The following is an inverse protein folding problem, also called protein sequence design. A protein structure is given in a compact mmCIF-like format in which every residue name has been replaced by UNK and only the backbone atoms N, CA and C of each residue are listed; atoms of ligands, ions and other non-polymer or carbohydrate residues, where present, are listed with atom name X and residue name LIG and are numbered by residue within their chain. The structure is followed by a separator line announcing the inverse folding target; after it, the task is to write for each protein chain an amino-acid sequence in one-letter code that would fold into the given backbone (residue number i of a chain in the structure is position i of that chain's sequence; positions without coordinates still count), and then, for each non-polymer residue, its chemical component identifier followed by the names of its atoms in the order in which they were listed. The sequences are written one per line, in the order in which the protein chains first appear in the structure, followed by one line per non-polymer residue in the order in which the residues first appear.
data_IF_388416359417
#
_entry.id   IF_388416359417
#
_cell.length_a   1.000
_cell.length_b   1.000
_cell.length_c   1.000
_cell.angle_alpha   90.00
_cell.angle_beta   90.00
_cell.angle_gamma   90.00
#
_symmetry.space_group_name_H-M   'P 1'
#
loop_
_entity.id
_entity.type
_entity.pdbx_description
1 polymer ?
#
# COMPACT_ATOMS: atom_id res chain seq x y z
N UNK A 1 18.61 9.34 18.26
CA UNK A 1 17.74 8.46 17.94
C UNK A 1 17.95 7.68 17.16
N UNK A 2 17.05 6.62 17.63
CA UNK A 2 17.25 5.49 15.94
C UNK A 2 15.89 4.79 14.98
N UNK A 3 16.80 5.20 14.11
CA UNK A 3 15.58 5.72 12.55
C UNK A 3 15.40 4.02 12.04
N UNK A 4 14.63 3.78 12.80
CA UNK A 4 14.16 2.02 12.63
C UNK A 4 13.61 2.19 11.27
N UNK A 5 13.86 1.26 10.06
CA UNK A 5 13.73 1.33 8.77
C UNK A 5 11.60 0.82 9.51
N UNK A 6 10.65 1.21 8.82
CA UNK A 6 8.97 1.07 9.00
C UNK A 6 9.11 -0.84 8.43
N UNK A 7 8.62 -1.63 9.79
CA UNK A 7 8.52 -2.99 9.16
C UNK A 7 7.66 -3.31 8.21
N UNK A 8 7.70 -4.24 7.39
CA UNK A 8 6.91 -4.72 6.56
C UNK A 8 6.43 -5.69 6.74
N UNK A 9 4.91 -6.00 7.07
CA UNK A 9 4.62 -6.78 7.57
C UNK A 9 2.75 -7.53 7.25
N UNK A 10 2.58 -6.41 5.90
CA UNK A 10 1.11 -6.25 4.99
C UNK A 10 1.77 -7.85 3.91
N UNK A 11 0.77 -8.27 4.66
CA UNK A 11 0.69 -9.64 3.34
C UNK A 11 -1.09 -10.01 2.56
N UNK A 12 -0.90 -11.08 2.00
CA UNK A 12 -1.85 -11.63 1.65
C UNK A 12 -3.39 -11.96 2.19
N UNK A 13 -2.76 -12.79 3.75
CA UNK A 13 -3.34 -12.74 4.44
C UNK A 13 -4.27 -11.71 5.61
N UNK A 14 -3.48 -10.46 5.00
CA UNK A 14 -4.53 -9.79 5.55
C UNK A 14 -5.87 -9.31 5.53
N UNK A 15 -6.39 -9.18 6.68
CA UNK A 15 -8.26 -8.80 6.09
C UNK A 15 -8.65 -7.47 4.82
N UNK A 16 -7.40 -6.72 4.86
CA UNK A 16 -7.78 -5.69 4.26
C UNK A 16 -7.01 -5.75 2.70
N UNK A 17 -6.64 -6.98 2.89
CA UNK A 17 -5.69 -7.01 1.71
C UNK A 17 -6.46 -7.08 0.02
N UNK A 18 -7.40 -7.78 0.14
CA UNK A 18 -8.19 -7.50 -0.76
C UNK A 18 -8.89 -6.01 -1.14
N UNK A 19 -9.47 -5.58 -0.12
CA UNK A 19 -9.96 -4.07 -0.08
C UNK A 19 -8.88 -3.17 -0.89
N UNK A 20 -7.46 -3.21 -0.33
CA UNK A 20 -6.98 -2.19 -0.48
C UNK A 20 -6.30 -2.23 -2.23
N UNK A 21 -6.23 -3.75 -2.37
CA UNK A 21 -6.01 -4.01 -3.61
C UNK A 21 -7.18 -3.53 -4.78
N UNK A 22 -7.83 -2.94 -4.22
CA UNK A 22 -8.51 -2.59 -4.96
C UNK A 22 -8.52 -1.32 -5.69
N UNK A 23 -7.51 -0.91 -4.88
CA UNK A 23 -6.80 0.82 -5.18
C UNK A 23 -6.27 0.38 -6.50
N UNK A 24 -5.54 0.74 -7.49
CA UNK A 24 -5.41 0.68 -8.39
C UNK A 24 -4.22 1.32 -8.49
N UNK A 25 -2.89 1.37 -8.89
CA UNK A 25 -1.63 2.02 -10.20
C UNK A 25 -2.23 3.08 -10.92
N UNK A 26 -2.05 4.16 -10.95
CA UNK A 26 -3.16 4.29 -12.60
C UNK A 26 -1.69 4.25 -13.50
N UNK A 27 -0.52 4.05 -13.18
CA UNK A 27 0.14 3.92 -14.48
C UNK A 27 0.52 2.84 -14.72
N UNK A 28 0.21 2.01 -14.08
CA UNK A 28 0.44 0.57 -14.25
C UNK A 28 -1.11 -0.08 -14.05
N UNK A 29 -2.10 0.37 -13.52
CA UNK A 29 -3.33 -0.38 -13.82
C UNK A 29 -3.43 -1.64 -12.74
N UNK A 30 -2.12 -1.51 -11.63
CA UNK A 30 -1.88 -2.92 -10.90
C UNK A 30 -2.13 -2.42 -9.25
N UNK A 31 -3.01 -3.45 -8.95
CA UNK A 31 -3.46 -3.06 -7.19
C UNK A 31 -2.33 -2.81 -6.44
N UNK A 32 -2.18 -1.66 -5.45
CA UNK A 32 -1.32 -1.44 -5.00
C UNK A 32 -0.96 -2.23 -3.49
N UNK A 33 -1.86 -3.02 -3.31
CA UNK A 33 -1.45 -4.02 -2.57
C UNK A 33 -0.42 -5.19 -3.35
N UNK A 34 -0.69 -5.77 -4.82
CA UNK A 34 -0.33 -6.39 -5.07
C UNK A 34 1.75 -5.64 -5.93
N UNK A 35 1.50 -4.23 -5.88
CA UNK A 35 2.53 -3.71 -5.61
C UNK A 35 3.71 -3.49 -4.81
N UNK A 36 3.35 -4.02 -3.82
CA UNK A 36 4.04 -3.87 -3.01
C UNK A 36 4.24 -2.48 -1.81
N UNK A 37 3.49 -1.51 -2.12
CA UNK A 37 3.77 -0.02 -1.60
C UNK A 37 3.56 0.02 0.14
N UNK A 38 2.27 -1.10 0.30
CA UNK A 38 1.81 -1.47 1.82
C UNK A 38 2.60 -1.82 2.28
N UNK A 39 3.32 -1.43 3.41
CA UNK A 39 4.05 -1.53 4.05
C UNK A 39 3.70 -2.52 5.97
N UNK A 40 2.62 -1.56 6.23
CA UNK A 40 2.08 -2.29 7.35
C UNK A 40 0.33 -1.79 7.97
N UNK A 41 -0.45 -2.47 8.05
CA UNK A 41 -2.09 -2.59 8.62
C UNK A 41 -2.11 -2.57 9.67
N UNK A 42 -2.04 -1.93 10.97
CA UNK A 42 -2.67 -1.62 11.72
C UNK A 42 -4.25 -1.69 12.21
N UNK A 43 -5.24 -2.30 13.05
CA UNK A 43 -6.90 -1.54 12.91
C UNK A 43 -6.97 -1.62 14.97
N UNK A 44 -6.92 -0.57 15.41
CA UNK A 44 -6.90 -0.57 17.23
C UNK A 44 -8.27 0.30 17.18
N UNK A 45 -9.11 -0.10 17.84
CA UNK A 45 -10.71 0.34 18.38
C UNK A 45 -10.96 1.13 16.85
N UNK A 46 -11.34 0.54 15.89
CA UNK A 46 -11.62 1.29 15.20
C UNK A 46 -11.25 2.13 13.97
N UNK A 47 -9.65 2.47 14.50
CA UNK A 47 -9.20 3.46 13.28
C UNK A 47 -7.77 2.38 12.57
N UNK A 48 -7.78 2.79 11.71
CA UNK A 48 -6.98 2.25 10.67
C UNK A 48 -5.69 2.64 10.46
N UNK A 49 -4.38 2.43 11.06
CA UNK A 49 -2.98 3.03 10.91
C UNK A 49 -2.65 2.12 9.56
N UNK A 50 -2.12 2.74 8.60
CA UNK A 50 -1.17 2.13 7.40
C UNK A 50 -0.27 3.28 7.63
N UNK A 51 1.15 2.38 7.10
CA UNK A 51 2.07 2.67 6.82
C UNK A 51 2.30 2.28 5.28
N UNK A 52 2.52 3.15 4.33
CA UNK A 52 2.87 2.57 3.12
C UNK A 52 4.24 3.86 2.59
N UNK A 53 4.38 3.47 1.21
CA UNK A 53 4.92 4.02 0.54
C UNK A 53 4.66 4.31 -1.23
N UNK A 54 5.79 4.89 -1.64
CA UNK A 54 5.16 5.54 -3.18
C UNK A 54 6.45 4.83 -4.51
N UNK A 55 6.25 4.36 -5.31
CA UNK A 55 7.45 4.11 -6.21
C UNK A 55 8.18 5.12 -6.42
N UNK A 56 8.57 6.24 -6.45
CA UNK A 56 8.70 7.41 -6.51
C UNK A 56 8.56 8.55 -5.70
N UNK A 57 9.71 9.77 -5.37
CA UNK A 57 9.12 10.87 -4.56
C UNK A 57 8.38 12.19 -5.22
N UNK A 58 8.14 11.72 -6.39
CA UNK A 58 7.52 12.40 -7.46
C UNK A 58 6.57 11.80 -8.52
N UNK A 59 6.31 11.29 -8.16
CA UNK A 59 4.97 10.04 -8.21
C UNK A 59 3.77 10.98 -8.52
N UNK A 60 3.24 11.84 -9.50
CA UNK A 60 2.21 12.46 -9.33
C UNK A 60 0.90 11.97 -9.30
N UNK A 61 1.00 10.37 -9.02
CA UNK A 61 -0.36 9.89 -8.63
C UNK A 61 -0.99 9.38 -7.20
N UNK A 62 0.64 9.92 -6.55
CA UNK A 62 0.61 9.67 -4.76
C UNK A 62 -0.24 10.35 -3.94
N UNK A 63 -1.05 11.02 -4.03
CA UNK A 63 -2.18 11.56 -4.17
C UNK A 63 -3.49 11.20 -4.16
N UNK A 64 -3.36 11.24 -5.22
CA UNK A 64 -4.88 9.93 -5.43
C UNK A 64 -5.05 8.55 -4.59
N UNK A 65 -4.07 8.09 -5.07
CA UNK A 65 -3.60 6.53 -4.47
C UNK A 65 -3.98 6.62 -2.99
N UNK A 66 -3.41 7.99 -2.29
CA UNK A 66 -4.30 8.16 -0.95
C UNK A 66 -5.13 8.36 -0.69
N UNK A 67 -5.77 9.00 -1.10
CA UNK A 67 -7.50 9.51 -0.96
C UNK A 67 -8.37 8.38 -1.40
N UNK A 68 -7.71 7.54 -2.29
CA UNK A 68 -8.43 6.54 -2.55
C UNK A 68 -8.13 5.73 -1.39
N UNK A 69 -7.50 4.88 -1.28
CA UNK A 69 -7.41 4.01 0.11
C UNK A 69 -7.85 4.52 1.21
N UNK A 70 -8.16 6.01 1.56
CA UNK A 70 -8.49 6.13 2.54
C UNK A 70 -10.28 6.33 2.49
N UNK A 71 -10.59 6.23 0.97
CA UNK A 71 -12.02 6.10 0.99
C UNK A 71 -12.57 4.95 1.07
N UNK A 72 -11.77 3.95 0.54
CA UNK A 72 -11.75 1.96 0.34
C UNK A 72 -11.98 1.67 1.99
N UNK A 73 -10.90 1.89 2.85
CA UNK A 73 -10.65 1.64 4.23
C UNK A 73 -11.86 2.33 4.89
N UNK A 74 -12.08 3.43 4.70
CA UNK A 74 -13.49 3.77 5.85
C UNK A 74 -14.21 3.30 5.29
N UNK A 75 -15.12 2.78 4.21
CA UNK A 75 -16.23 1.85 4.12
C UNK A 75 -16.20 0.49 4.74
N UNK A 76 -15.26 0.00 5.02
CA UNK A 76 -14.78 -1.29 6.00
C UNK A 76 -15.89 -1.59 7.01
N UNK A 77 -16.26 -2.48 7.05
CA UNK A 77 -16.87 -2.29 8.45
C UNK A 77 -16.16 -2.37 9.50
N UNK A 78 -16.80 -1.61 10.73
CA UNK A 78 -15.69 -1.36 12.08
C UNK A 78 -15.18 -0.21 12.17
N UNK A 79 -14.94 0.54 10.94
CA UNK A 79 -13.88 1.78 10.78
C UNK A 79 -14.25 2.60 11.04
N UNK A 80 -13.65 3.19 11.97
CA UNK A 80 -13.89 5.24 12.32
C UNK A 80 -13.19 5.84 11.96
N UNK A 81 -12.37 5.36 11.93
CA UNK A 81 -10.83 6.54 11.27
C UNK A 81 -10.00 5.73 10.54
N UNK A 82 -9.21 6.56 9.47
CA UNK A 82 -8.49 6.03 8.65
C UNK A 82 -6.90 7.12 8.96
N UNK A 83 -5.49 6.56 9.63
CA UNK A 83 -4.60 7.34 9.26
C UNK A 83 -3.04 6.64 7.83
N UNK A 84 -3.22 7.53 7.55
CA UNK A 84 -2.06 7.22 6.59
C UNK A 84 -0.74 7.79 6.78
N UNK A 85 0.47 7.51 6.50
CA UNK A 85 1.23 8.06 6.48
C UNK A 85 2.43 7.58 5.22
N UNK A 86 2.59 8.22 4.75
CA UNK A 86 3.57 7.94 3.52
C UNK A 86 5.44 8.32 4.60
N UNK A 87 6.01 6.47 3.81
CA UNK A 87 7.21 6.30 4.72
C UNK A 87 8.01 6.34 3.68
N UNK A 88 9.18 6.75 3.50
CA UNK A 88 10.71 6.48 2.80
C UNK A 88 12.07 5.46 3.00
N UNK A 89 11.34 5.05 4.21
CA UNK A 89 12.24 3.30 4.53
C UNK A 89 11.77 2.58 5.27
N UNK A 90 11.90 1.27 4.47
CA UNK A 90 13.15 1.26 3.38
C UNK A 90 12.09 1.65 1.75
N UNK A 91 13.08 2.00 1.27
CA UNK A 91 12.26 2.31 -0.29
C UNK A 91 12.07 1.23 -1.09
N UNK A 92 10.96 1.33 -1.76
CA UNK A 92 10.48 0.98 -2.45
C UNK A 92 10.98 0.33 -3.71
N UNK A 93 10.81 -1.20 -4.04
CA UNK A 93 11.82 -1.77 -5.32
C UNK A 93 11.10 -2.58 -6.04
N UNK A 94 11.34 -2.90 -7.27
CA UNK A 94 10.28 -4.08 -8.03
C UNK A 94 10.13 -5.46 -6.92
N UNK A 95 11.23 -5.64 -6.54
CA UNK A 95 11.19 -6.63 -5.50
C UNK A 95 10.09 -6.95 -4.53
N UNK A 96 9.74 -5.91 -4.23
CA UNK A 96 8.10 -5.86 -3.19
C UNK A 96 7.14 -5.88 -4.00
N UNK A 97 7.00 -6.28 -5.09
CA UNK A 97 5.94 -6.36 -5.64
C UNK A 97 5.58 -8.17 -5.97
N UNK A 98 4.26 -8.84 -5.46
CA UNK A 98 4.50 -10.08 -5.78
C UNK A 98 5.01 -10.76 -7.13
N UNK A 99 5.92 -11.87 -6.99
CA UNK A 99 6.14 -12.43 -7.69
C UNK A 99 6.03 -12.57 -9.77
N UNK A 100 4.55 -12.58 -9.50
CA UNK A 100 3.96 -12.78 -10.56
C UNK A 100 3.70 -12.02 -11.24
N UNK A 101 3.11 -10.82 -10.53
CA UNK A 101 3.30 -9.30 -10.89
C UNK A 101 4.29 -9.00 -11.76
N UNK A 102 5.44 -8.95 -10.72
CA UNK A 102 6.72 -8.56 -11.31
C UNK A 102 7.38 -9.31 -12.64
N UNK A 103 7.19 -10.43 -12.98
CA UNK A 103 7.28 -11.21 -13.83
C UNK A 103 6.45 -10.84 -14.94
N UNK A 104 5.20 -10.61 -15.10
CA UNK A 104 4.38 -9.97 -15.75
C UNK A 104 4.62 -8.68 -16.71
N UNK A 105 5.38 -7.67 -15.60
CA UNK A 105 5.48 -6.51 -15.95
C UNK A 105 6.56 -6.35 -16.27
N UNK A 106 7.60 -7.52 -16.23
CA UNK A 106 8.89 -6.89 -16.93
C UNK A 106 9.30 -8.16 -17.56
N UNK A 107 8.81 -9.42 -18.34
CA UNK A 107 8.73 -10.50 -18.93
C UNK A 107 7.78 -10.12 -20.12
N UNK A 108 6.43 -9.66 -20.08
CA UNK A 108 5.39 -9.86 -21.07
C UNK A 108 5.04 -8.84 -22.05
N UNK A 109 6.59 -8.14 -22.34
CA UNK A 109 6.92 -7.25 -23.23
C UNK A 109 8.12 -7.87 -23.94
#
# INVERSE_FOLDING_TARGET
MTDKPTPITFDDKHPYWEAINEVLDPETGIGIADMGIIYDVQQKKGVVDVKMTLTSMGCPAGPDIVTSLDGVLRMQHGVKDVMIEVVWDPMWTPDRMKPEIREMLFMGF
#
